data_IF_901444009656
#
_entry.id   IF_901444009656
#
_cell.length_a   1.000
_cell.length_b   1.000
_cell.length_c   1.000
_cell.angle_alpha   90.00
_cell.angle_beta   90.00
_cell.angle_gamma   90.00
#
_symmetry.space_group_name_H-M   'P 1'
#
loop_
_entity.id
_entity.type
_entity.pdbx_description
1 polymer ?
#
# COMPACT_ATOMS: atom_id res chain seq x y z
N UNK A 1 -11.94 16.40 14.32
CA UNK A 1 -11.55 16.42 12.53
C UNK A 1 -10.64 15.15 12.80
N UNK A 2 -10.75 14.07 12.01
CA UNK A 2 -9.72 13.35 12.13
C UNK A 2 -8.51 13.84 10.86
N UNK A 3 -7.52 13.45 11.49
CA UNK A 3 -6.23 13.43 10.32
C UNK A 3 -6.17 12.20 9.49
N UNK A 4 -6.13 11.84 8.82
CA UNK A 4 -5.71 10.76 8.18
C UNK A 4 -4.15 10.70 7.28
N UNK A 5 -3.24 9.38 7.22
CA UNK A 5 -2.25 9.71 6.89
C UNK A 5 -2.25 8.21 5.62
N UNK A 6 -1.53 9.04 4.37
CA UNK A 6 -1.47 8.31 3.48
C UNK A 6 -0.22 7.09 3.07
N UNK A 7 -0.28 5.97 2.61
CA UNK A 7 0.65 5.64 1.89
C UNK A 7 0.42 5.20 1.02
N UNK A 8 1.20 4.09 0.14
CA UNK A 8 1.43 3.14 -0.47
C UNK A 8 2.18 2.29 -0.29
N UNK A 9 1.90 1.04 -0.70
CA UNK A 9 2.51 -0.04 -0.32
C UNK A 9 2.59 -0.52 -1.30
N UNK A 10 3.66 -1.41 -1.82
CA UNK A 10 4.23 -2.12 -2.82
C UNK A 10 4.52 -3.08 -2.61
N UNK A 11 4.11 -4.13 -2.84
CA UNK A 11 4.03 -5.52 -2.88
C UNK A 11 4.55 -6.56 -4.08
N UNK A 12 5.28 -7.08 -3.49
CA UNK A 12 5.91 -8.43 -4.80
C UNK A 12 5.01 -9.36 -3.93
N UNK A 13 4.48 -10.06 -5.23
CA UNK A 13 3.02 -10.83 -5.28
C UNK A 13 3.55 -11.92 -6.03
N UNK A 14 3.44 -13.53 -5.99
CA UNK A 14 3.66 -14.83 -6.52
C UNK A 14 3.08 -14.40 -8.22
N UNK A 15 3.73 -14.81 -8.89
CA UNK A 15 3.35 -14.67 -10.21
C UNK A 15 2.11 -15.37 -10.30
N UNK A 16 1.16 -14.52 -11.03
CA UNK A 16 -0.22 -15.77 -11.22
C UNK A 16 -0.95 -15.89 -10.22
N UNK A 17 -0.85 -14.93 -8.81
CA UNK A 17 -1.58 -14.89 -7.58
C UNK A 17 -2.06 -13.65 -7.00
N UNK A 18 -1.42 -12.53 -8.13
CA UNK A 18 -2.63 -11.22 -7.70
C UNK A 18 -4.11 -11.51 -7.33
N UNK A 19 -4.51 -12.37 -8.04
CA UNK A 19 -6.19 -12.04 -7.67
C UNK A 19 -6.59 -12.23 -6.52
N UNK A 20 -5.88 -13.80 -5.95
CA UNK A 20 -6.03 -13.73 -4.80
C UNK A 20 -5.25 -13.13 -3.56
N UNK A 21 -4.67 -11.93 -4.47
CA UNK A 21 -3.64 -11.10 -2.60
C UNK A 21 -4.80 -10.26 -2.87
N UNK A 22 -5.83 -9.53 -3.97
CA UNK A 22 -6.40 -8.26 -4.08
C UNK A 22 -7.31 -8.19 -3.76
N UNK A 23 -8.19 -10.25 -3.70
CA UNK A 23 -9.23 -10.33 -3.11
C UNK A 23 -9.42 -10.44 -1.15
N UNK A 24 -8.20 -10.66 -1.20
CA UNK A 24 -8.05 -10.22 0.47
C UNK A 24 -7.96 -8.89 0.60
N UNK A 25 -7.05 -8.31 0.02
CA UNK A 25 -6.58 -6.34 0.23
C UNK A 25 -7.76 -6.20 0.35
N UNK A 26 -8.23 -6.52 -0.67
CA UNK A 26 -10.19 -6.09 -0.57
C UNK A 26 -10.72 -5.63 0.36
N UNK A 27 -10.97 -6.91 1.08
CA UNK A 27 -11.46 -6.99 2.97
C UNK A 27 -10.72 -5.87 3.87
N UNK A 28 -9.86 -4.96 3.68
CA UNK A 28 -9.28 -4.53 4.47
C UNK A 28 -9.82 -3.18 4.62
N UNK A 29 -10.17 -2.75 5.42
CA UNK A 29 -11.29 -1.12 5.87
C UNK A 29 -10.48 0.10 4.89
N UNK A 30 -9.08 0.01 5.47
CA UNK A 30 -8.21 0.94 5.28
C UNK A 30 -7.49 0.88 3.96
N UNK A 31 -7.63 -0.12 2.94
CA UNK A 31 -7.38 0.14 1.48
C UNK A 31 -8.56 0.92 1.02
N UNK A 32 -7.65 1.96 0.07
CA UNK A 32 -8.28 2.86 -0.37
C UNK A 32 -8.12 2.52 -1.99
N UNK A 33 -7.30 1.80 -2.43
CA UNK A 33 -7.11 2.03 -3.74
C UNK A 33 -6.06 0.85 -4.34
N UNK A 34 -6.01 -0.09 -4.90
CA UNK A 34 -5.48 -0.75 -5.63
C UNK A 34 -4.93 -1.11 -7.21
N UNK A 35 -3.74 -1.41 -7.50
CA UNK A 35 -3.41 -1.73 -8.78
C UNK A 35 -2.46 -2.71 -8.70
N UNK A 36 -2.74 -3.23 -10.25
CA UNK A 36 -1.88 -4.58 -10.33
C UNK A 36 -0.91 -3.66 -11.77
N UNK A 37 0.18 -3.80 -11.94
CA UNK A 37 1.13 -3.46 -12.87
C UNK A 37 2.31 -4.52 -13.18
N UNK A 38 3.36 -4.20 -13.79
CA UNK A 38 4.36 -5.07 -14.31
C UNK A 38 5.11 -4.63 -13.64
N UNK A 39 6.44 -5.85 -13.09
CA UNK A 39 7.72 -5.41 -12.68
C UNK A 39 7.73 -5.96 -11.25
N UNK A 40 8.35 -5.66 -10.53
CA UNK A 40 8.96 -6.42 -9.32
C UNK A 40 8.04 -6.09 -8.13
N UNK A 41 7.56 -4.96 -8.56
CA UNK A 41 6.54 -4.99 -7.44
C UNK A 41 4.89 -4.73 -8.23
N UNK A 42 4.62 -5.69 -8.59
CA UNK A 42 3.28 -5.94 -9.01
C UNK A 42 1.77 -5.61 -8.52
N UNK A 43 2.05 -5.29 -7.32
CA UNK A 43 0.79 -4.87 -6.92
C UNK A 43 1.07 -3.20 -5.84
N UNK A 44 0.25 -2.11 -5.90
CA UNK A 44 0.53 -1.28 -5.74
C UNK A 44 -0.95 -0.65 -4.98
N UNK A 45 -0.81 -0.91 -3.83
CA UNK A 45 -2.24 -0.55 -2.68
C UNK A 45 -1.68 1.31 -2.19
N UNK A 46 -3.08 1.64 -1.77
CA UNK A 46 -2.96 2.97 -1.29
C UNK A 46 -3.50 2.79 -0.06
N UNK A 47 -3.24 2.75 1.10
CA UNK A 47 -3.89 3.31 2.40
C UNK A 47 -3.78 3.74 3.00
N UNK A 48 -5.17 4.61 3.88
CA UNK A 48 -5.35 5.76 4.78
C UNK A 48 -5.30 5.33 6.20
N UNK A 49 -4.60 5.47 7.17
CA UNK A 49 -4.54 5.23 8.66
C UNK A 49 -4.62 6.62 9.24
N UNK A 50 -5.25 6.23 10.58
CA UNK A 50 -4.92 7.43 11.48
C UNK A 50 -3.28 7.64 12.04
N UNK A 51 -2.89 6.74 12.22
CA UNK A 51 -0.81 6.46 13.17
C UNK A 51 -0.60 5.66 12.24
N UNK A 52 0.58 6.09 12.33
CA UNK A 52 1.94 5.29 11.61
C UNK A 52 1.37 3.44 12.53
N UNK A 53 1.37 3.56 13.05
CA UNK A 53 1.39 2.35 14.38
C UNK A 53 0.57 1.76 13.59
N UNK A 54 -0.50 2.29 13.84
CA UNK A 54 -1.86 1.38 12.69
C UNK A 54 -1.73 0.63 11.96
N UNK A 55 -0.95 1.47 10.55
CA UNK A 55 -0.65 1.28 9.77
C UNK A 55 0.68 0.00 9.59
N UNK A 56 1.13 -0.07 10.41
CA UNK A 56 2.21 -1.34 10.99
C UNK A 56 1.65 -2.28 11.77
N UNK A 57 0.31 -2.00 12.14
CA UNK A 57 -0.07 -3.26 12.32
C UNK A 57 -1.01 -4.24 11.53
N UNK A 58 -1.75 -3.19 10.07
CA UNK A 58 -2.31 -3.80 9.27
C UNK A 58 -1.19 -4.63 8.38
N UNK A 59 -0.28 -3.79 8.16
CA UNK A 59 1.18 -4.71 7.64
C UNK A 59 1.58 -5.94 7.78
N UNK A 60 1.40 -5.45 9.47
CA UNK A 60 2.21 -6.98 9.92
C UNK A 60 1.23 -8.22 9.98
N UNK A 61 -0.23 -7.78 10.19
CA UNK A 61 -1.09 -9.02 10.62
C UNK A 61 -1.93 -9.18 9.79
N UNK A 62 -1.89 -8.45 8.64
CA UNK A 62 -3.08 -8.61 7.54
C UNK A 62 -2.50 -8.90 6.34
N UNK A 63 -1.52 -8.23 5.58
CA UNK A 63 -0.58 -8.27 4.30
C UNK A 63 0.32 -8.93 4.90
N UNK A 64 1.26 -9.32 5.90
CA UNK A 64 2.30 -10.24 5.69
C UNK A 64 1.98 -11.02 6.05
N UNK A 65 1.18 -11.90 6.29
CA UNK A 65 0.17 -12.92 6.68
C UNK A 65 0.13 -13.93 5.18
N UNK A 66 -0.33 -12.73 4.23
CA UNK A 66 -0.73 -13.34 2.70
C UNK A 66 0.41 -14.17 2.37
N UNK A 67 0.26 -15.54 2.36
CA UNK A 67 1.23 -16.21 1.61
C UNK A 67 1.83 -16.52 0.32
N UNK A 68 1.06 -15.44 -0.40
CA UNK A 68 1.78 -15.44 -1.91
C UNK A 68 2.14 -13.49 -1.73
N UNK A 69 2.39 -12.91 -0.75
CA UNK A 69 3.21 -11.79 -0.81
C UNK A 69 4.44 -11.80 -0.26
N UNK A 70 5.31 -11.56 -1.07
CA UNK A 70 6.81 -12.10 -0.89
C UNK A 70 7.44 -10.73 -0.09
N UNK A 71 7.34 -9.71 -0.40
CA UNK A 71 8.06 -8.71 0.05
C UNK A 71 7.29 -7.68 -0.11
N UNK A 72 7.22 -6.42 0.93
CA UNK A 72 6.89 -5.24 1.18
C UNK A 72 7.36 -3.93 0.55
N UNK A 73 7.21 -2.64 0.34
CA UNK A 73 8.17 -1.21 0.47
C UNK A 73 6.68 -0.30 0.49
N UNK A 74 6.81 0.28 1.96
CA UNK A 74 6.82 1.35 1.90
C UNK A 74 6.45 2.52 2.06
N UNK A 75 6.02 3.50 1.14
CA UNK A 75 6.02 4.88 1.03
C UNK A 75 4.86 5.68 1.22
N UNK A 76 5.11 6.71 2.69
CA UNK A 76 4.41 7.43 2.82
C UNK A 76 4.28 9.11 2.24
N UNK A 77 2.95 9.01 2.17
CA UNK A 77 2.39 10.09 1.19
C UNK A 77 2.40 11.28 2.07
N UNK A 78 3.67 12.49 1.78
CA UNK A 78 3.69 13.37 2.50
C UNK A 78 3.01 14.95 1.38
N UNK A 79 1.88 15.18 2.77
CA UNK A 79 0.66 15.82 1.85
C UNK A 79 1.45 17.11 1.84
N UNK A 80 2.32 17.37 2.90
CA UNK A 80 2.78 18.42 2.78
C UNK A 80 3.72 19.24 1.35
N UNK A 81 4.03 18.71 0.62
CA UNK A 81 4.83 18.60 -0.45
C UNK A 81 3.42 18.68 -1.46
N UNK A 82 3.31 19.80 -1.80
CA UNK A 82 1.43 19.69 -2.63
C UNK A 82 2.57 20.06 -4.29
N UNK A 83 3.61 20.36 -4.39
CA UNK A 83 4.42 20.26 -5.92
C UNK A 83 5.87 20.08 -5.90
N UNK A 84 5.92 19.19 -6.59
CA UNK A 84 7.24 18.96 -6.75
C UNK A 84 7.76 20.07 -8.15
N UNK A 85 8.20 20.33 -8.75
CA UNK A 85 7.93 20.93 -9.43
C UNK A 85 8.96 20.95 -9.84
N UNK A 86 9.03 20.80 -9.60
CA UNK A 86 9.46 21.42 -9.76
C UNK A 86 9.84 21.46 -11.09
N UNK A 87 10.22 21.50 -10.51
CA UNK A 87 10.76 21.48 -10.74
C UNK A 87 11.80 21.89 -11.45
N UNK A 88 11.55 21.76 -11.30
CA UNK A 88 11.84 22.12 -11.74
C UNK A 88 12.26 22.33 -12.65
N UNK A 89 12.08 22.38 -12.02
CA UNK A 89 12.26 22.36 -12.15
C UNK A 89 12.09 22.67 -12.67
#
# INVERSE_FOLDING_TARGET
MTHLVGFFIFLNCKKNQEKDVIEHLQQIPEVKDMQCVSGAYNIIVKIQTSTTNELHEIITWKIRQLKNVRSTYILKINEEVTYCKDDNS
#
